data_IF_430103036494
#
_entry.id   IF_430103036494
#
_cell.length_a   1.000
_cell.length_b   1.000
_cell.length_c   1.000
_cell.angle_alpha   90.00
_cell.angle_beta   90.00
_cell.angle_gamma   90.00
#
_symmetry.space_group_name_H-M   'P 1'
#
loop_
_entity.id
_entity.type
_entity.pdbx_description
1 polymer ?
#
# COMPACT_ATOMS: atom_id res chain seq x y z
N UNK A 1 -2.89 -0.02 14.29
CA UNK A 1 -1.59 0.49 12.93
C UNK A 1 -0.85 -0.68 12.56
N UNK A 2 -0.46 -0.84 11.32
CA UNK A 2 0.73 -1.72 10.90
C UNK A 2 1.10 -1.38 10.11
N UNK A 3 2.58 -1.71 10.61
CA UNK A 3 4.00 -1.17 9.45
C UNK A 3 4.65 -2.85 8.75
N UNK A 4 4.44 -2.00 7.73
CA UNK A 4 4.56 -3.25 6.32
C UNK A 4 6.35 -2.98 6.20
N UNK A 5 7.31 -3.48 5.68
CA UNK A 5 8.06 -3.44 5.00
C UNK A 5 8.30 -3.21 3.29
N UNK A 6 8.55 -1.95 2.67
CA UNK A 6 8.40 -2.28 1.47
C UNK A 6 8.71 -3.37 0.56
N UNK A 7 9.45 -4.06 0.92
CA UNK A 7 10.37 -5.50 0.40
C UNK A 7 9.14 -6.35 0.88
N UNK A 8 8.35 -6.70 1.63
CA UNK A 8 7.42 -7.40 2.12
C UNK A 8 5.73 -6.95 1.27
N UNK A 9 5.83 -5.57 0.99
CA UNK A 9 4.62 -5.95 0.61
C UNK A 9 4.90 -5.92 -1.15
N UNK A 10 6.22 -5.69 -1.92
CA UNK A 10 6.50 -6.12 -3.25
C UNK A 10 6.26 -8.18 -3.32
N UNK A 11 7.30 -8.66 -2.53
CA UNK A 11 7.21 -9.69 -1.95
C UNK A 11 5.45 -10.24 -2.60
N UNK A 12 4.50 -9.66 -1.46
CA UNK A 12 3.16 -9.74 -1.92
C UNK A 12 2.61 -9.46 -2.88
N UNK A 13 3.06 -8.68 -3.71
CA UNK A 13 2.40 -8.41 -4.91
C UNK A 13 3.19 -9.14 -5.85
N UNK A 14 4.43 -9.76 -5.82
CA UNK A 14 4.91 -11.00 -6.63
C UNK A 14 4.02 -12.08 -6.98
N UNK A 15 3.34 -12.62 -5.93
CA UNK A 15 2.49 -13.77 -5.58
C UNK A 15 0.93 -13.54 -5.70
N UNK A 16 0.46 -11.81 -6.40
CA UNK A 16 -0.61 -11.62 -6.75
C UNK A 16 0.19 -10.47 -8.20
N UNK A 17 0.19 -11.01 -8.91
CA UNK A 17 0.81 -10.01 -10.28
C UNK A 17 -0.47 -9.48 -10.85
N UNK A 18 -1.86 -9.81 -10.79
CA UNK A 18 -3.36 -9.16 -11.27
C UNK A 18 -4.08 -7.85 -10.02
N UNK A 19 -3.46 -8.41 -9.08
CA UNK A 19 -3.94 -7.49 -7.72
C UNK A 19 -3.28 -6.18 -7.97
N UNK A 20 -4.38 -4.97 -7.68
CA UNK A 20 -3.83 -3.41 -7.10
C UNK A 20 -3.49 -3.94 -5.90
N UNK A 21 -3.05 -3.03 -5.69
CA UNK A 21 -1.98 -2.25 -4.18
C UNK A 21 -3.31 -2.66 -3.06
N UNK A 22 -4.22 -1.61 -3.56
CA UNK A 22 -5.29 -1.91 -2.45
C UNK A 22 -6.05 -2.81 -2.38
N UNK A 23 -6.29 -4.04 -3.36
CA UNK A 23 -6.66 -5.20 -2.88
C UNK A 23 -5.51 -6.24 -2.80
N UNK A 24 -4.54 -5.90 -2.39
CA UNK A 24 -3.36 -6.64 -1.93
C UNK A 24 -3.23 -6.21 -0.72
N UNK A 25 -3.57 -5.28 -0.65
CA UNK A 25 -3.50 -4.80 1.34
C UNK A 25 -4.49 -4.82 1.83
N UNK A 26 -5.60 -5.37 1.18
CA UNK A 26 -6.76 -5.44 1.79
C UNK A 26 -7.59 -4.00 2.03
N UNK A 27 -7.10 -2.60 1.93
CA UNK A 27 -7.23 -1.53 2.17
C UNK A 27 -8.41 -0.67 1.04
N UNK A 28 -8.78 0.39 1.45
CA UNK A 28 -9.85 1.04 0.49
C UNK A 28 -9.73 2.06 -0.02
N UNK A 29 -7.90 2.66 0.08
CA UNK A 29 -7.22 3.35 -0.63
C UNK A 29 -5.57 3.61 -0.11
N UNK A 30 -5.00 3.03 -0.92
CA UNK A 30 -3.63 3.81 -1.22
C UNK A 30 -3.16 5.10 -1.22
N UNK A 31 -2.84 5.83 -0.06
CA UNK A 31 -2.12 7.46 0.07
C UNK A 31 -0.71 6.94 -0.67
N UNK A 32 -0.49 7.70 -1.72
CA UNK A 32 1.34 8.31 -1.88
C UNK A 32 1.74 9.30 -1.07
N UNK A 33 2.72 8.76 -0.12
CA UNK A 33 3.48 9.61 0.46
C UNK A 33 5.19 9.89 0.07
N UNK A 34 5.29 11.25 -0.14
CA UNK A 34 6.79 11.59 -0.89
C UNK A 34 7.79 11.32 0.24
N UNK A 35 7.62 11.50 1.65
CA UNK A 35 7.93 11.40 2.88
C UNK A 35 8.61 10.28 3.17
N UNK A 36 7.88 9.25 2.99
CA UNK A 36 8.46 7.60 2.51
C UNK A 36 8.83 6.65 1.91
N UNK A 37 10.08 6.01 2.07
CA UNK A 37 11.08 5.61 1.56
C UNK A 37 11.12 4.21 1.19
N UNK A 38 10.99 3.57 2.38
CA UNK A 38 10.80 1.95 2.61
C UNK A 38 9.70 1.42 3.53
N UNK A 39 8.88 2.04 3.62
CA UNK A 39 7.64 1.62 4.33
C UNK A 39 6.34 1.84 4.17
N UNK A 40 5.07 0.79 4.35
CA UNK A 40 4.07 1.49 3.62
C UNK A 40 3.13 1.14 5.50
N UNK A 41 1.93 2.41 5.96
CA UNK A 41 1.46 2.24 7.06
C UNK A 41 -0.10 1.73 6.58
N UNK A 42 -0.05 0.59 7.45
CA UNK A 42 -1.98 0.58 7.08
C UNK A 42 -2.80 1.18 8.72
N UNK A 43 -3.93 1.82 8.30
CA UNK A 43 -4.25 2.55 9.71
C UNK A 43 -6.26 2.73 9.28
N UNK A 44 -6.62 3.13 10.20
CA UNK A 44 -7.81 2.93 9.72
C UNK A 44 -8.19 4.73 9.82
N UNK A 45 -9.14 5.16 9.06
CA UNK A 45 -9.39 6.46 8.39
C UNK A 45 -10.69 6.89 9.89
N UNK A 46 -10.72 7.51 9.97
CA UNK A 46 -11.76 8.24 10.89
C UNK A 46 -13.30 7.83 10.40
N UNK A 47 -13.51 7.47 9.55
CA UNK A 47 -14.91 6.64 8.96
C UNK A 47 -14.51 5.26 9.05
N UNK A 48 -13.61 4.66 9.98
CA UNK A 48 -13.41 3.38 10.27
C UNK A 48 -12.65 2.27 8.73
N UNK A 49 -12.71 3.21 7.78
CA UNK A 49 -12.25 2.47 6.96
C UNK A 49 -10.55 1.89 6.95
N UNK A 50 -9.65 1.05 6.18
CA UNK A 50 -8.24 0.84 6.47
C UNK A 50 -8.18 1.48 5.16
N UNK A 51 -6.84 2.20 5.73
CA UNK A 51 -6.28 3.01 4.24
C UNK A 51 -4.66 2.94 4.26
N UNK A 52 -4.02 2.40 3.59
CA UNK A 52 -2.77 2.45 3.35
C UNK A 52 -1.69 3.66 3.32
N UNK A 53 -0.71 3.96 3.45
CA UNK A 53 0.56 5.17 3.19
C UNK A 53 1.29 4.68 2.38
N UNK A 54 1.44 4.69 1.55
CA UNK A 54 2.93 3.81 0.87
C UNK A 54 3.99 5.37 0.49
N UNK A 55 4.97 4.50 -0.22
CA UNK A 55 5.61 5.58 -0.69
C UNK A 55 5.21 5.90 -2.49
N UNK A 56 5.11 6.76 -2.66
CA UNK A 56 4.83 7.26 -3.97
C UNK A 56 5.47 6.75 -5.06
N UNK A 57 6.65 6.20 -5.33
CA UNK A 57 7.32 4.93 -6.06
C UNK A 57 6.61 4.11 -6.51
N UNK A 58 6.11 3.37 -4.95
CA UNK A 58 5.73 2.35 -4.86
C UNK A 58 4.12 2.29 -5.64
N UNK A 59 3.29 3.25 -5.32
CA UNK A 59 2.24 3.17 -5.56
C UNK A 59 1.53 3.74 -7.21
N UNK A 60 3.04 4.01 -7.78
CA UNK A 60 2.97 4.44 -9.05
C UNK A 60 3.63 3.16 -9.58
N UNK A 61 4.66 2.36 -9.19
CA UNK A 61 4.73 0.66 -10.04
C UNK A 61 3.88 -0.28 -10.09
N UNK A 62 2.79 -0.09 -9.08
CA UNK A 62 1.70 -0.48 -9.02
C UNK A 62 0.20 -0.26 -9.40
N UNK A 63 -0.02 1.13 -9.77
CA UNK A 63 -0.54 1.90 -10.13
C UNK A 63 -1.52 0.99 -11.62
N UNK A 64 -2.96 0.66 -11.00
CA UNK A 64 -3.23 -0.26 -12.83
C UNK A 64 -4.45 1.16 -12.82
N UNK A 65 -4.40 1.54 -14.29
CA UNK A 65 -5.08 2.43 -14.60
C UNK A 65 -6.55 2.52 -14.75
#
# INVERSE_FOLDING_TARGET
MTRLARAAVESLMKGRPDDSLESALEVFEVFASGSLTDEVYILEDVAGKRIAIAPASLKEQYRRG
#
